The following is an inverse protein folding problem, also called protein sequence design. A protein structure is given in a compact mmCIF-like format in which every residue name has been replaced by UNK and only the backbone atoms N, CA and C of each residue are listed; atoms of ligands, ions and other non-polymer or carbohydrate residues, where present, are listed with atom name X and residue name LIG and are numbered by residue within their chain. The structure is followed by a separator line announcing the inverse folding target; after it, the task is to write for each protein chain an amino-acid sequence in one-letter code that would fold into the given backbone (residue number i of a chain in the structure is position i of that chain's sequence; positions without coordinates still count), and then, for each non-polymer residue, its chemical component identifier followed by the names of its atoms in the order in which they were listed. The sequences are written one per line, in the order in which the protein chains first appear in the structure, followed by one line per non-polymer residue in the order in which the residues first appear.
data_IF_278123708617
#
_entry.id   IF_278123708617
#
_cell.length_a   1.000
_cell.length_b   1.000
_cell.length_c   1.000
_cell.angle_alpha   90.00
_cell.angle_beta   90.00
_cell.angle_gamma   90.00
#
_symmetry.space_group_name_H-M   'P 1'
#
loop_
_entity.id
_entity.type
_entity.pdbx_description
1 polymer ?
#
# COMPACT_ATOMS: atom_id res chain seq x y z
N UNK A 1 5.11 4.07 0.28
CA UNK A 1 4.77 2.90 0.14
C UNK A 1 4.79 2.69 -1.47
N UNK A 2 4.77 3.51 -2.19
CA UNK A 2 5.29 3.02 -3.57
C UNK A 2 6.49 3.44 -3.76
N UNK A 3 7.05 3.74 -3.31
CA UNK A 3 9.02 3.84 -3.25
C UNK A 3 9.23 2.47 -2.70
N UNK A 4 8.63 1.99 -1.39
CA UNK A 4 9.44 0.98 -1.46
C UNK A 4 8.80 -0.30 -2.20
N UNK A 5 7.97 -0.26 -3.03
CA UNK A 5 7.72 -1.21 -3.68
C UNK A 5 8.66 -1.41 -4.68
N UNK A 6 8.78 -0.67 -5.43
CA UNK A 6 9.73 -0.55 -6.71
C UNK A 6 11.40 -0.59 -6.27
N UNK A 7 11.31 -0.10 -5.29
CA UNK A 7 12.61 -0.42 -4.60
C UNK A 7 13.03 -1.93 -4.16
N UNK A 8 12.22 -2.38 -3.56
CA UNK A 8 12.56 -3.89 -3.71
C UNK A 8 12.29 -4.68 -5.18
N UNK A 9 11.51 -4.18 -5.45
CA UNK A 9 11.37 -4.52 -7.70
C UNK A 9 12.66 -4.80 -7.64
N UNK A 10 13.36 -3.86 -7.54
CA UNK A 10 14.38 -3.48 -8.58
C UNK A 10 15.37 -3.97 -7.43
N UNK A 11 16.08 -4.28 -6.09
CA UNK A 11 16.84 -5.25 -5.33
C UNK A 11 16.41 -6.74 -6.42
N UNK A 12 15.14 -7.32 -6.27
CA UNK A 12 15.27 -8.56 -6.13
C UNK A 12 15.43 -8.63 -8.04
N UNK A 13 14.97 -7.66 -8.75
CA UNK A 13 15.13 -7.67 -9.99
C UNK A 13 16.73 -7.69 -10.66
N UNK A 14 17.79 -7.78 -9.71
CA UNK A 14 19.03 -7.38 -9.54
C UNK A 14 19.33 -8.51 -9.63
N UNK A 15 18.97 -9.79 -9.08
CA UNK A 15 19.26 -11.18 -8.80
C UNK A 15 19.12 -12.07 -10.26
N UNK A 16 18.51 -11.29 -11.25
CA UNK A 16 18.06 -12.24 -12.49
C UNK A 16 18.25 -11.51 -13.43
N UNK A 17 18.52 -10.38 -13.82
CA UNK A 17 19.33 -9.27 -14.66
C UNK A 17 20.35 -9.22 -14.56
N UNK A 18 21.38 -9.44 -15.80
CA UNK A 18 22.47 -8.79 -15.47
C UNK A 18 22.94 -7.34 -15.08
N UNK A 19 21.52 -6.40 -15.31
CA UNK A 19 21.96 -5.24 -15.22
C UNK A 19 20.53 -4.38 -14.85
N UNK A 20 20.37 -3.87 -13.91
CA UNK A 20 18.86 -2.89 -13.74
C UNK A 20 19.20 -1.50 -13.35
N UNK A 21 18.69 -0.65 -14.18
CA UNK A 21 18.57 0.81 -13.93
C UNK A 21 17.72 1.31 -13.30
N UNK A 22 17.30 2.82 -12.82
CA UNK A 22 16.13 3.28 -12.25
C UNK A 22 15.94 4.48 -13.29
N UNK A 23 14.96 5.24 -13.26
CA UNK A 23 14.61 6.48 -14.23
C UNK A 23 13.57 6.79 -13.30
N UNK A 24 13.97 8.06 -12.46
CA UNK A 24 12.90 8.97 -11.55
C UNK A 24 13.20 10.34 -11.30
N UNK A 25 12.89 11.10 -11.05
CA UNK A 25 12.34 12.60 -11.29
C UNK A 25 13.31 12.97 -9.65
N UNK A 26 13.94 13.95 -10.00
CA UNK A 26 15.26 15.07 -8.98
C UNK A 26 14.22 15.47 -8.19
N UNK A 27 13.35 15.52 -8.44
CA UNK A 27 12.03 16.86 -7.59
C UNK A 27 11.68 16.35 -6.27
N UNK A 28 12.81 15.95 -5.29
CA UNK A 28 12.78 15.18 -3.64
C UNK A 28 12.02 16.11 -2.87
N UNK A 29 12.43 17.70 -3.34
CA UNK A 29 11.90 18.36 -2.01
C UNK A 29 10.14 18.05 -2.00
N UNK A 30 9.55 17.83 -3.23
CA UNK A 30 8.08 17.81 -3.28
C UNK A 30 7.14 16.36 -2.80
N UNK A 31 8.08 15.35 -1.85
CA UNK A 31 7.49 14.06 -1.78
C UNK A 31 8.15 14.31 -0.28
N UNK A 32 7.30 13.53 0.75
CA UNK A 32 8.18 13.00 1.89
C UNK A 32 9.47 12.70 2.00
N UNK A 33 10.21 12.48 2.88
CA UNK A 33 11.77 11.96 2.98
C UNK A 33 11.10 10.74 3.94
N UNK A 34 10.70 9.70 3.31
CA UNK A 34 11.10 8.68 3.63
C UNK A 34 12.11 7.71 4.44
N UNK A 35 12.56 8.13 5.75
CA UNK A 35 13.75 7.43 5.87
C UNK A 35 13.72 6.08 6.00
N UNK A 36 13.96 6.13 4.72
CA UNK A 36 14.05 3.93 4.41
C UNK A 36 15.65 4.38 3.30
N UNK A 37 16.26 3.25 3.96
CA UNK A 37 17.80 3.36 3.86
C UNK A 37 17.58 2.56 2.45
N UNK A 38 18.00 3.04 1.39
CA UNK A 38 18.41 2.90 -0.29
C UNK A 38 19.63 2.43 -0.39
N UNK A 39 19.85 1.09 -1.01
CA UNK A 39 21.42 0.76 -1.26
C UNK A 39 21.68 1.84 -2.00
N UNK A 40 23.36 1.81 -1.88
CA UNK A 40 23.73 2.41 -2.85
C UNK A 40 24.24 1.98 -4.33
N UNK A 41 24.01 0.87 -4.31
CA UNK A 41 23.57 -0.12 -5.89
C UNK A 41 22.42 0.13 -6.67
N UNK A 42 21.36 0.50 -5.64
CA UNK A 42 20.34 0.96 -6.13
C UNK A 42 19.96 2.68 -6.71
N UNK A 43 21.07 2.95 -5.47
CA UNK A 43 21.27 4.76 -6.12
C UNK A 43 22.05 4.69 -7.06
N UNK A 44 23.22 4.16 -7.39
CA UNK A 44 24.04 4.65 -8.19
C UNK A 44 23.61 4.31 -10.16
N UNK A 45 22.25 3.39 -9.67
CA UNK A 45 22.65 3.15 -11.20
C UNK A 45 20.86 3.42 -11.79
N UNK A 46 21.01 5.06 -10.85
CA UNK A 46 19.12 5.44 -11.30
C UNK A 46 19.58 6.79 -11.72
N UNK A 47 19.06 7.33 -13.19
CA UNK A 47 18.95 8.17 -13.52
C UNK A 47 18.18 9.60 -12.96
N UNK A 48 18.64 10.30 -12.47
CA UNK A 48 17.14 11.62 -12.54
C UNK A 48 16.55 12.63 -13.63
N UNK A 49 15.11 12.69 -13.27
CA UNK A 49 14.85 13.80 -14.85
C UNK A 49 14.33 15.01 -13.94
N UNK A 50 15.09 16.07 -14.30
CA UNK A 50 14.23 17.16 -13.27
C UNK A 50 13.05 17.43 -14.52
N UNK A 51 11.97 18.10 -13.28
CA UNK A 51 10.48 18.36 -13.73
C UNK A 51 9.94 19.16 -13.37
N UNK A 52 9.61 20.23 -14.18
CA UNK A 52 8.65 21.32 -13.72
C UNK A 52 7.01 20.35 -13.01
N UNK A 53 6.70 20.91 -11.91
CA UNK A 53 5.84 20.70 -11.11
C UNK A 53 5.06 21.99 -10.81
N UNK A 54 3.48 21.46 -11.04
CA UNK A 54 2.99 23.46 -10.44
C UNK A 54 2.80 23.17 -8.35
N UNK A 55 3.07 22.20 -8.39
CA UNK A 55 3.37 21.70 -6.74
C UNK A 55 3.92 22.81 -6.13
N UNK A 56 5.44 23.12 -6.79
CA UNK A 56 6.51 23.74 -6.69
C UNK A 56 6.38 24.52 -6.54
N UNK A 57 5.76 25.60 -7.26
CA UNK A 57 5.50 26.74 -7.33
C UNK A 57 4.36 27.40 -5.96
N UNK A 58 3.61 26.35 -5.42
CA UNK A 58 2.59 26.74 -4.50
C UNK A 58 2.94 26.59 -3.25
N UNK A 59 4.07 25.56 -3.23
CA UNK A 59 4.43 25.23 -1.81
C UNK A 59 5.75 26.03 -1.92
N UNK A 60 6.11 26.52 -2.34
CA UNK A 60 7.55 28.10 -2.08
C UNK A 60 6.68 28.97 -1.18
N UNK A 61 5.24 29.46 -1.45
CA UNK A 61 5.16 30.69 -1.35
C UNK A 61 4.48 30.40 0.50
N UNK A 62 4.35 29.16 1.11
CA UNK A 62 4.34 28.53 2.37
C UNK A 62 5.84 27.88 3.07
N UNK A 63 7.22 28.52 2.84
CA UNK A 63 8.05 28.36 3.56
C UNK A 63 8.22 28.93 5.11
N UNK A 64 6.83 29.52 5.25
CA UNK A 64 7.16 29.89 6.44
C UNK A 64 6.35 29.38 7.59
N UNK A 65 6.96 28.40 8.22
CA UNK A 65 6.22 27.55 9.09
C UNK A 65 5.36 26.23 8.57
N UNK A 66 5.75 25.02 9.43
CA UNK A 66 5.32 23.64 9.33
C UNK A 66 4.03 23.70 10.28
N UNK A 67 2.74 24.44 9.47
CA UNK A 67 1.65 23.44 10.42
C UNK A 67 0.31 24.17 9.48
N UNK A 68 0.05 23.31 8.53
CA UNK A 68 -0.61 22.84 7.34
C UNK A 68 -2.28 22.43 8.56
N UNK A 69 -2.61 22.81 9.39
CA UNK A 69 -4.52 22.75 9.72
C UNK A 69 -3.98 24.13 10.74
N UNK A 70 -5.13 24.86 9.90
CA UNK A 70 -6.02 26.04 10.35
C UNK A 70 -6.29 26.97 9.69
N UNK A 71 -7.48 27.15 9.22
CA UNK A 71 -7.84 28.36 9.38
C UNK A 71 -7.56 29.34 7.42
N UNK A 72 -7.62 29.23 6.32
CA UNK A 72 -7.20 29.54 5.68
C UNK A 72 -8.56 28.90 4.74
N UNK A 73 -9.65 29.62 4.78
CA UNK A 73 -10.93 29.42 3.74
C UNK A 73 -10.39 29.81 2.45
N UNK A 74 -9.95 28.42 1.70
CA UNK A 74 -8.97 28.59 0.17
C UNK A 74 -10.62 28.67 -0.13
N UNK A 75 -10.80 29.71 -1.06
CA UNK A 75 -11.70 29.95 -1.86
C UNK A 75 -12.02 29.10 -2.83
N UNK A 76 -13.15 28.43 -3.02
CA UNK A 76 -14.01 27.21 -3.46
C UNK A 76 -13.66 27.32 -5.09
N UNK A 77 -13.22 29.05 -5.46
CA UNK A 77 -12.64 29.11 -6.84
C UNK A 77 -11.35 27.77 -7.01
N UNK A 78 -9.94 28.86 -6.12
CA UNK A 78 -8.82 28.12 -6.16
C UNK A 78 -9.19 26.56 -5.83
N UNK A 79 -9.69 26.06 -5.41
CA UNK A 79 -9.92 24.32 -4.80
C UNK A 79 -10.23 23.87 -5.75
N UNK A 80 -11.47 24.16 -6.71
CA UNK A 80 -11.59 23.78 -8.09
C UNK A 80 -10.56 23.70 -9.09
N UNK A 81 -10.05 24.72 -9.30
CA UNK A 81 -9.07 24.76 -10.24
C UNK A 81 -7.95 23.58 -9.56
N UNK A 82 -7.51 23.65 -8.24
CA UNK A 82 -6.52 22.83 -7.94
C UNK A 82 -6.91 21.39 -8.01
N UNK A 83 -8.16 20.65 -8.34
CA UNK A 83 -8.87 19.82 -8.28
C UNK A 83 -8.89 19.75 -9.83
N UNK A 84 -8.97 20.51 -10.52
CA UNK A 84 -9.23 20.26 -12.02
C UNK A 84 -7.04 20.05 -12.54
N UNK A 85 -6.91 21.04 -11.92
CA UNK A 85 -5.29 20.37 -12.63
C UNK A 85 -4.67 19.34 -12.26
N UNK A 86 -5.32 18.28 -11.17
CA UNK A 86 -4.60 17.26 -10.74
C UNK A 86 -5.24 16.22 -11.27
N UNK A 87 -6.59 16.40 -12.01
CA UNK A 87 -7.23 15.80 -12.56
C UNK A 87 -6.91 15.39 -14.25
N UNK A 88 -7.28 14.16 -14.53
CA UNK A 88 -6.96 14.25 -16.15
C UNK A 88 -7.94 14.63 -16.96
N UNK A 89 -7.43 15.18 -18.23
CA UNK A 89 -6.34 15.16 -18.48
C UNK A 89 -4.70 16.23 -18.13
N UNK A 90 -5.29 17.24 -17.01
CA UNK A 90 -4.46 18.36 -17.02
C UNK A 90 -3.27 17.98 -16.14
N UNK A 91 -3.26 16.82 -15.32
CA UNK A 91 -2.28 15.89 -14.61
C UNK A 91 -1.13 15.85 -15.19
N UNK A 92 -1.32 15.08 -16.47
CA UNK A 92 -0.52 14.73 -17.18
C UNK A 92 1.19 16.11 -18.08
N UNK A 93 0.27 17.34 -17.44
CA UNK A 93 0.68 18.76 -18.20
C UNK A 93 1.14 19.47 -17.04
N UNK A 94 0.37 19.39 -15.93
CA UNK A 94 0.46 20.23 -15.25
C UNK A 94 0.88 19.53 -13.64
N UNK A 95 0.77 18.47 -13.28
CA UNK A 95 1.33 17.80 -12.22
C UNK A 95 2.11 16.54 -12.66
N UNK A 96 1.89 15.45 -11.87
CA UNK A 96 2.56 13.93 -12.16
C UNK A 96 3.93 13.93 -12.65
N UNK A 97 4.69 14.87 -12.38
CA UNK A 97 5.97 14.59 -13.39
C UNK A 97 5.80 15.62 -14.32
N UNK A 98 4.43 16.27 -14.88
CA UNK A 98 4.12 17.01 -16.27
C UNK A 98 5.17 16.54 -17.35
N UNK A 99 4.80 17.40 -18.37
CA UNK A 99 5.38 17.37 -19.81
C UNK A 99 6.68 16.94 -19.79
N UNK A 100 7.34 17.81 -18.77
CA UNK A 100 8.65 18.10 -18.98
C UNK A 100 9.50 16.85 -18.63
N UNK A 101 8.32 16.22 -17.65
CA UNK A 101 9.45 14.89 -16.60
C UNK A 101 9.11 13.77 -18.38
N UNK A 102 7.98 14.02 -18.72
CA UNK A 102 7.38 12.76 -20.21
C UNK A 102 8.84 13.13 -20.67
N UNK A 103 9.09 14.17 -21.56
CA UNK A 103 10.33 14.20 -22.52
C UNK A 103 11.23 14.31 -22.34
N UNK A 104 11.75 14.79 -20.58
CA UNK A 104 13.09 14.51 -20.53
C UNK A 104 12.90 13.12 -20.12
N UNK A 105 12.59 12.46 -19.11
CA UNK A 105 12.29 11.06 -19.33
C UNK A 105 12.41 9.74 -20.58
N UNK A 106 11.71 10.23 -21.77
CA UNK A 106 11.78 9.91 -22.73
C UNK A 106 13.45 10.24 -23.34
N UNK A 107 13.95 11.38 -23.59
CA UNK A 107 15.17 10.99 -23.88
C UNK A 107 16.57 10.53 -23.13
N UNK A 108 15.95 10.78 -22.26
CA UNK A 108 17.09 10.00 -20.99
C UNK A 108 17.15 8.62 -21.12
N UNK A 109 15.22 8.32 -21.23
CA UNK A 109 15.62 6.48 -21.47
C UNK A 109 15.91 6.14 -22.39
N UNK A 110 15.78 6.99 -23.90
CA UNK A 110 16.41 6.62 -24.71
C UNK A 110 17.99 6.36 -24.88
N UNK A 111 18.50 7.06 -24.44
CA UNK A 111 19.97 7.00 -24.41
C UNK A 111 20.36 6.18 -23.35
N UNK A 112 20.04 5.88 -22.44
CA UNK A 112 19.55 4.73 -21.11
C UNK A 112 19.73 3.32 -21.66
N UNK A 113 18.81 3.01 -22.84
CA UNK A 113 18.40 2.19 -24.02
C UNK A 113 19.81 1.51 -24.68
N UNK A 114 20.34 2.66 -25.54
CA UNK A 114 21.35 2.55 -26.57
C UNK A 114 22.37 2.01 -25.59
N UNK A 115 22.97 2.73 -24.70
CA UNK A 115 24.32 2.69 -23.87
C UNK A 115 24.23 1.26 -23.54
N UNK A 116 23.09 0.42 -22.72
CA UNK A 116 23.19 -0.60 -22.17
C UNK A 116 22.30 -1.44 -22.51
N UNK A 117 22.31 -1.59 -24.00
CA UNK A 117 21.50 -2.78 -24.60
C UNK A 117 19.98 -3.42 -24.05
N UNK A 118 19.23 -2.31 -23.34
CA UNK A 118 18.24 -3.18 -22.53
C UNK A 118 16.76 -3.30 -23.27
N UNK A 119 16.39 -4.29 -22.79
CA UNK A 119 15.57 -5.15 -23.86
C UNK A 119 14.11 -4.94 -23.11
N UNK A 120 13.96 -4.92 -21.54
CA UNK A 120 12.72 -5.11 -20.78
C UNK A 120 12.76 -3.46 -20.09
N UNK A 121 11.56 -2.99 -20.92
CA UNK A 121 11.52 -1.68 -19.52
C UNK A 121 9.96 -1.89 -18.78
N UNK A 122 10.12 -1.26 -17.49
CA UNK A 122 8.95 -1.74 -16.53
C UNK A 122 8.58 -0.25 -16.06
N UNK A 123 7.20 0.17 -16.00
CA UNK A 123 6.81 1.63 -15.81
C UNK A 123 5.68 1.22 -14.44
N UNK A 124 5.41 2.08 -13.12
CA UNK A 124 4.40 1.45 -12.42
C UNK A 124 3.49 3.35 -12.37
N UNK A 125 2.74 2.72 -11.86
CA UNK A 125 1.46 3.81 -11.60
C UNK A 125 1.52 3.83 -10.40
N UNK A 126 1.05 4.99 -9.63
CA UNK A 126 1.16 6.62 -10.28
C UNK A 126 3.22 6.71 -9.94
N UNK A 127 3.24 8.13 -11.31
CA UNK A 127 2.23 8.85 -11.80
C UNK A 127 1.99 8.13 -13.31
N UNK A 128 1.07 8.18 -14.26
CA UNK A 128 0.77 8.43 -15.48
C UNK A 128 1.92 8.16 -16.35
N UNK A 129 2.66 9.85 -16.47
CA UNK A 129 3.62 9.96 -16.93
C UNK A 129 4.66 8.88 -17.10
N UNK A 130 4.89 8.03 -16.11
CA UNK A 130 5.57 6.83 -16.13
C UNK A 130 5.52 5.87 -17.67
N UNK A 131 3.81 5.63 -17.73
CA UNK A 131 3.23 5.10 -18.52
C UNK A 131 3.84 5.69 -20.05
N UNK A 132 3.70 6.80 -20.29
CA UNK A 132 3.69 7.41 -21.58
C UNK A 132 4.85 7.50 -21.48
N UNK A 133 5.86 7.64 -20.66
CA UNK A 133 7.47 7.79 -20.85
C UNK A 133 7.93 6.34 -21.99
N UNK A 134 7.25 5.26 -21.12
CA UNK A 134 7.51 3.82 -21.59
C UNK A 134 6.51 3.66 -23.09
N UNK A 135 5.98 4.06 -23.69
CA UNK A 135 5.17 4.20 -24.10
C UNK A 135 5.54 4.64 -25.23
N UNK A 136 5.83 6.18 -25.58
CA UNK A 136 7.37 6.76 -26.35
C UNK A 136 8.39 6.09 -26.67
N UNK A 137 9.10 5.59 -25.83
CA UNK A 137 10.19 4.12 -25.63
C UNK A 137 9.65 3.41 -26.54
N UNK A 138 8.23 2.39 -26.42
CA UNK A 138 8.03 1.20 -26.83
C UNK A 138 7.41 2.05 -28.89
N UNK A 139 7.04 2.98 -28.56
CA UNK A 139 6.78 3.14 -30.10
C UNK A 139 8.23 4.00 -31.10
N UNK A 140 8.84 4.26 -30.37
CA UNK A 140 10.38 4.80 -31.02
C UNK A 140 11.23 3.21 -30.96
N UNK A 141 11.21 2.40 -30.21
CA UNK A 141 11.68 1.00 -30.58
C UNK A 141 10.55 -0.41 -30.32
N UNK A 142 10.14 -0.64 -31.47
CA UNK A 142 9.16 -1.38 -30.85
C UNK A 142 9.45 -3.12 -30.47
N UNK A 143 10.79 -3.30 -30.47
CA UNK A 143 11.59 -4.88 -30.08
C UNK A 143 11.77 -4.77 -28.70
N UNK A 144 11.28 -3.47 -27.59
CA UNK A 144 11.01 -3.34 -26.58
C UNK A 144 10.21 -4.30 -25.84
N UNK A 145 10.27 -4.46 -24.62
CA UNK A 145 9.32 -5.20 -24.21
C UNK A 145 8.67 -4.60 -23.02
N UNK A 146 7.72 -4.25 -22.90
CA UNK A 146 7.00 -2.94 -22.02
C UNK A 146 5.70 -3.78 -21.18
N UNK A 147 6.06 -3.39 -19.84
CA UNK A 147 5.34 -4.05 -18.73
C UNK A 147 4.70 -2.76 -17.95
N UNK A 148 3.40 -2.78 -17.87
CA UNK A 148 2.90 -1.83 -17.47
C UNK A 148 2.14 -2.07 -15.68
N UNK A 149 2.71 -1.44 -15.45
CA UNK A 149 2.22 -1.55 -13.01
C UNK A 149 1.34 -1.04 -13.28
N UNK A 150 0.54 -1.32 -12.66
CA UNK A 150 -0.82 -0.69 -11.62
C UNK A 150 -1.36 -1.24 -10.12
N UNK A 151 -1.24 0.01 -9.25
CA UNK A 151 -0.95 -0.68 -8.07
C UNK A 151 -2.30 0.00 -7.82
N UNK A 152 -2.99 1.13 -8.15
CA UNK A 152 -4.45 1.68 -8.42
C UNK A 152 -4.86 1.89 -9.21
N UNK A 153 -6.29 2.07 -9.49
CA UNK A 153 -7.18 2.56 -10.71
C UNK A 153 -6.88 3.78 -10.98
N UNK A 154 -5.89 3.99 -13.05
CA UNK A 154 -5.88 5.23 -13.33
C UNK A 154 -7.47 6.04 -12.99
N UNK A 155 -8.36 5.03 -13.78
CA UNK A 155 -10.13 5.53 -13.14
C UNK A 155 -10.42 4.76 -11.86
N UNK A 156 -10.83 5.89 -11.09
CA UNK A 156 -11.38 5.25 -9.97
C UNK A 156 -12.26 6.66 -9.13
N UNK A 157 -13.76 6.16 -8.97
CA UNK A 157 -14.62 6.71 -9.14
C UNK A 157 -14.76 7.33 -7.77
N UNK A 158 -14.12 6.43 -7.16
CA UNK A 158 -14.38 6.35 -5.39
C UNK A 158 -13.88 7.64 -5.53
N UNK A 159 -12.36 7.98 -6.01
CA UNK A 159 -12.00 9.55 -5.51
C UNK A 159 -12.66 10.68 -5.50
N UNK A 160 -13.40 10.63 -6.26
CA UNK A 160 -14.39 12.12 -7.06
C UNK A 160 -13.35 12.77 -7.95
N UNK A 161 -12.19 12.58 -8.32
CA UNK A 161 -11.36 13.30 -9.25
C UNK A 161 -11.05 12.62 -11.03
N UNK A 162 -12.67 12.14 -10.68
CA UNK A 162 -12.51 11.51 -12.17
C UNK A 162 -13.70 12.78 -12.96
N UNK A 163 -12.93 13.82 -14.00
CA UNK A 163 -14.35 14.07 -14.55
C UNK A 163 -14.51 13.92 -15.81
N UNK A 164 -13.24 13.14 -16.61
CA UNK A 164 -13.28 12.43 -18.09
C UNK A 164 -13.55 11.19 -18.33
N UNK A 165 -14.57 10.46 -17.47
CA UNK A 165 -14.40 9.41 -17.01
C UNK A 165 -14.18 8.68 -18.69
N UNK A 166 -15.37 8.61 -19.93
CA UNK A 166 -15.13 8.30 -21.07
C UNK A 166 -13.60 8.36 -22.16
N UNK A 167 -13.02 9.52 -21.77
CA UNK A 167 -11.89 10.11 -22.85
C UNK A 167 -10.51 9.38 -21.88
N UNK A 168 -10.34 9.56 -20.79
CA UNK A 168 -9.48 8.52 -20.00
C UNK A 168 -9.68 7.16 -20.08
N UNK A 169 -10.61 6.57 -19.78
CA UNK A 169 -11.08 5.08 -20.52
C UNK A 169 -10.40 4.56 -21.90
N UNK A 170 -10.81 5.74 -23.03
CA UNK A 170 -10.26 5.54 -24.40
C UNK A 170 -8.97 5.89 -24.27
N UNK A 171 -7.96 6.88 -23.77
CA UNK A 171 -6.86 7.13 -23.09
C UNK A 171 -5.96 5.50 -23.49
N UNK A 172 -6.51 5.32 -21.94
CA UNK A 172 -5.93 4.11 -21.08
C UNK A 172 -5.28 2.81 -22.00
N UNK A 173 -6.81 2.80 -23.00
CA UNK A 173 -6.78 1.53 -24.55
C UNK A 173 -5.81 1.83 -25.28
N UNK A 174 -5.68 3.40 -25.26
CA UNK A 174 -4.82 3.56 -26.78
C UNK A 174 -3.48 3.90 -26.18
N UNK A 175 -2.86 4.03 -25.03
CA UNK A 175 -1.76 4.00 -24.42
C UNK A 175 -1.47 2.15 -23.67
N UNK A 176 -2.35 0.97 -23.20
CA UNK A 176 -1.68 0.35 -22.89
C UNK A 176 -1.81 -1.48 -23.70
N UNK A 177 -2.01 -0.94 -25.05
CA UNK A 177 -2.46 -1.56 -25.90
C UNK A 177 -1.33 -2.06 -26.67
N UNK A 178 -0.30 -0.96 -26.67
CA UNK A 178 1.21 -0.92 -26.78
C UNK A 178 1.96 -1.89 -25.86
N UNK A 179 1.86 -1.94 -24.23
CA UNK A 179 2.31 -2.53 -23.77
C UNK A 179 2.16 -4.30 -23.72
N UNK A 180 3.23 -4.78 -23.77
CA UNK A 180 3.75 -6.73 -24.04
C UNK A 180 2.42 -6.60 -22.70
N UNK A 181 2.51 -6.52 -21.65
CA UNK A 181 1.68 -7.02 -20.27
C UNK A 181 1.68 -6.12 -19.51
N UNK A 182 0.43 -6.24 -18.75
CA UNK A 182 -0.18 -5.12 -17.52
C UNK A 182 -0.16 -6.35 -16.45
N UNK A 183 0.64 -5.71 -15.20
CA UNK A 183 0.78 -5.81 -14.11
C UNK A 183 0.05 -5.38 -12.92
N UNK A 184 -0.53 -5.73 -12.00
CA UNK A 184 -1.66 -5.52 -10.99
C UNK A 184 -0.88 -6.30 -9.56
N UNK A 185 -1.43 -5.15 -8.11
CA UNK A 185 -1.15 -5.80 -7.16
C UNK A 185 -2.36 -6.73 -6.65
N UNK A 186 -2.93 -7.18 -6.91
CA UNK A 186 -4.38 -7.91 -6.67
C UNK A 186 -5.04 -8.38 -7.50
N UNK A 187 -5.88 -9.38 -7.44
CA UNK A 187 -6.65 -10.18 -8.21
C UNK A 187 -8.27 -9.33 -8.48
N UNK A 188 -8.31 -8.87 -7.32
CA UNK A 188 -9.67 -7.92 -7.41
C UNK A 188 -9.51 -6.48 -8.57
N UNK A 189 -8.50 -6.17 -8.76
CA UNK A 189 -7.93 -4.75 -9.86
C UNK A 189 -7.76 -5.65 -11.29
N UNK A 190 -7.59 -6.82 -11.27
CA UNK A 190 -7.60 -7.15 -12.45
C UNK A 190 -8.62 -6.82 -13.41
N UNK A 191 -10.14 -7.15 -12.97
CA UNK A 191 -11.45 -6.81 -14.26
C UNK A 191 -11.20 -5.51 -14.38
N UNK A 192 -11.26 -4.79 -13.55
CA UNK A 192 -10.84 -2.98 -14.08
C UNK A 192 -10.03 -3.11 -15.00
N UNK A 193 -8.85 -3.59 -15.15
CA UNK A 193 -7.63 -3.71 -16.28
C UNK A 193 -8.04 -4.47 -17.33
N UNK A 194 -8.90 -5.18 -17.02
CA UNK A 194 -9.15 -6.35 -18.45
C UNK A 194 -9.79 -5.29 -19.58
N UNK A 195 -10.53 -4.53 -18.79
CA UNK A 195 -10.63 -3.17 -19.86
C UNK A 195 -10.20 -2.44 -21.26
N UNK A 196 -8.53 -2.44 -20.90
CA UNK A 196 -7.78 -2.54 -21.31
C UNK A 196 -6.80 -2.92 -22.11
N UNK A 197 -6.69 -4.18 -20.98
CA UNK A 197 -5.28 -5.03 -21.95
C UNK A 197 -5.99 -6.68 -21.57
N UNK A 198 -5.66 -7.55 -22.41
CA UNK A 198 -5.76 -8.76 -22.13
C UNK A 198 -5.17 -9.70 -21.82
N UNK A 199 -3.55 -9.32 -21.34
CA UNK A 199 -2.15 -10.03 -20.88
C UNK A 199 -2.17 -9.33 -19.59
N UNK A 200 -2.78 -9.81 -18.16
CA UNK A 200 -2.59 -9.06 -17.33
C UNK A 200 -2.02 -9.88 -16.17
N UNK A 201 -0.97 -9.62 -15.39
CA UNK A 201 -0.39 -10.95 -14.43
C UNK A 201 -0.40 -10.26 -12.65
N UNK A 202 -0.70 -10.82 -11.89
CA UNK A 202 -1.01 -9.87 -10.21
C UNK A 202 0.48 -10.36 -9.95
N UNK A 203 1.19 -9.32 -10.10
CA UNK A 203 2.21 -9.52 -9.48
C UNK A 203 2.09 -8.09 -7.79
N UNK A 204 1.94 -9.29 -6.93
CA UNK A 204 1.38 -8.68 -5.59
C UNK A 204 2.96 -7.94 -4.70
N UNK A 205 2.35 -6.95 -4.16
CA UNK A 205 2.98 -6.55 -2.81
C UNK A 205 4.07 -8.21 -2.47
N UNK A 206 4.98 -7.64 -1.86
CA UNK A 206 5.62 -8.68 -0.68
C UNK A 206 6.36 -8.26 0.52
N UNK A 207 6.68 -9.76 1.15
CA UNK A 207 7.16 -9.34 2.44
C UNK A 207 8.63 -9.30 1.68
N UNK A 208 9.09 -8.44 2.30
CA UNK A 208 10.80 -8.21 2.28
C UNK A 208 11.51 -9.18 3.00
N UNK A 209 12.25 -10.18 2.85
CA UNK A 209 13.31 -10.97 3.37
C UNK A 209 14.10 -10.52 3.81
N UNK A 210 13.73 -10.30 5.32
CA UNK A 210 14.66 -10.00 6.26
C UNK A 210 15.31 -11.53 6.81
N UNK A 211 16.92 -11.32 6.33
CA UNK A 211 17.71 -12.54 6.09
C UNK A 211 17.75 -13.30 7.71
N UNK A 212 16.39 -14.28 7.92
CA UNK A 212 16.34 -15.05 8.71
C UNK A 212 16.19 -15.06 10.23
N UNK A 213 16.18 -13.54 10.70
CA UNK A 213 16.07 -13.05 11.91
C UNK A 213 14.50 -12.65 12.16
N UNK A 214 13.64 -13.50 12.33
CA UNK A 214 12.46 -12.81 13.33
C UNK A 214 13.75 -12.67 14.93
N UNK A 215 14.01 -11.55 14.95
CA UNK A 215 14.57 -11.11 16.74
C UNK A 215 13.73 -11.39 17.09
N UNK A 216 13.73 -12.37 18.10
CA UNK A 216 13.05 -12.81 19.15
C UNK A 216 12.26 -11.24 20.16
N UNK A 217 11.68 -11.17 19.70
CA UNK A 217 11.07 -9.92 20.35
C UNK A 217 10.26 -10.37 21.09
N UNK A 218 10.73 -9.63 22.49
CA UNK A 218 9.78 -10.23 23.80
C UNK A 218 8.55 -9.33 23.77
N UNK A 219 6.83 -10.16 23.74
CA UNK A 219 6.03 -9.61 23.63
C UNK A 219 5.84 -8.63 24.61
N UNK A 220 4.45 -7.49 24.33
CA UNK A 220 4.08 -6.85 25.47
C UNK A 220 3.86 -7.44 26.89
N UNK A 221 3.95 -7.31 27.77
CA UNK A 221 3.93 -7.54 29.22
C UNK A 221 2.49 -8.11 29.67
N UNK A 222 1.35 -7.17 28.59
CA UNK A 222 0.10 -7.23 28.86
C UNK A 222 -0.50 -7.56 27.10
N UNK A 223 -1.32 -8.83 27.37
CA UNK A 223 -2.48 -9.18 26.29
C UNK A 223 -2.56 -8.07 25.77
N UNK A 224 -1.75 -7.87 23.91
CA UNK A 224 -1.91 -6.35 23.60
C UNK A 224 -2.24 -6.51 21.76
N UNK A 225 -3.65 -5.44 21.74
CA UNK A 225 -4.10 -5.75 20.02
C UNK A 225 -3.55 -4.34 19.43
N UNK A 226 -2.87 -4.39 18.61
CA UNK A 226 -1.95 -3.08 18.05
C UNK A 226 -3.08 -2.73 16.17
N UNK A 227 -2.95 -1.11 16.26
CA UNK A 227 -3.29 -0.53 14.91
C UNK A 227 -2.10 0.05 14.63
N UNK A 228 -1.24 0.12 13.73
CA UNK A 228 -0.22 0.85 12.49
C UNK A 228 -0.56 1.64 11.90
N UNK A 229 -0.68 2.71 11.80
CA UNK A 229 -1.01 3.77 10.65
C UNK A 229 -1.99 4.31 10.30
N UNK A 230 -2.29 4.61 9.19
CA UNK A 230 -3.38 5.61 8.87
C UNK A 230 -5.18 4.70 8.97
N UNK A 231 -5.95 5.86 9.85
CA UNK A 231 -7.31 5.54 9.38
C UNK A 231 -7.84 6.73 8.79
N UNK A 232 -8.71 6.18 7.57
CA UNK A 232 -9.38 6.94 6.55
C UNK A 232 -11.05 6.99 6.84
N UNK A 233 -11.36 7.70 7.70
CA UNK A 233 -12.48 7.83 8.70
C UNK A 233 -13.54 7.24 7.83
N UNK A 234 -13.82 8.17 6.58
CA UNK A 234 -15.08 7.33 5.74
C UNK A 234 -15.25 6.03 5.17
N UNK A 235 -13.64 5.22 4.98
CA UNK A 235 -13.58 4.04 4.39
C UNK A 235 -13.44 2.59 5.84
N UNK A 236 -12.98 3.19 6.88
CA UNK A 236 -12.13 2.24 7.45
C UNK A 236 -13.20 2.54 9.17
N UNK A 237 -13.71 1.39 9.79
CA UNK A 237 -13.59 1.38 11.24
C UNK A 237 -13.55 0.44 11.91
N UNK A 238 -13.30 0.59 13.56
CA UNK A 238 -12.57 -0.18 14.32
C UNK A 238 -13.63 -0.52 14.94
N UNK A 239 -14.70 0.11 15.18
CA UNK A 239 -15.72 0.13 16.06
C UNK A 239 -16.16 -1.39 16.48
N UNK A 240 -16.32 -2.11 15.46
CA UNK A 240 -16.47 -3.65 15.72
C UNK A 240 -15.48 -4.31 16.79
N UNK A 241 -14.32 -3.92 16.61
CA UNK A 241 -13.17 -4.41 17.37
C UNK A 241 -13.35 -3.77 19.32
N UNK A 242 -13.54 -2.31 19.12
CA UNK A 242 -13.93 -1.39 20.58
C UNK A 242 -15.41 -1.82 21.12
N UNK A 243 -16.40 -2.27 20.38
CA UNK A 243 -17.36 -3.22 20.92
C UNK A 243 -17.32 -4.53 21.69
N UNK A 244 -16.22 -5.09 20.72
CA UNK A 244 -16.00 -5.94 21.64
C UNK A 244 -15.43 -6.12 23.16
N UNK A 245 -14.32 -5.40 22.84
CA UNK A 245 -13.25 -5.49 23.97
C UNK A 245 -14.23 -4.98 24.98
N UNK A 246 -15.16 -3.52 25.02
CA UNK A 246 -16.39 -3.16 25.87
C UNK A 246 -17.01 -4.10 26.48
N UNK A 247 -17.79 -5.08 25.56
CA UNK A 247 -18.43 -5.92 25.88
C UNK A 247 -17.55 -7.25 26.98
N UNK A 248 -16.44 -7.59 26.32
CA UNK A 248 -15.48 -8.67 26.98
C UNK A 248 -15.19 -8.12 28.33
N UNK A 249 -15.25 -7.40 28.77
CA UNK A 249 -14.53 -6.44 29.80
C UNK A 249 -15.96 -6.55 30.70
N UNK A 250 -16.47 -5.85 30.11
CA UNK A 250 -18.51 -5.51 30.79
C UNK A 250 -18.47 -6.82 31.87
N UNK A 251 -18.51 -7.81 30.76
CA UNK A 251 -19.17 -9.55 31.16
C UNK A 251 -18.00 -10.00 32.00
N UNK A 252 -16.65 -9.28 32.71
CA UNK A 252 -15.51 -9.97 33.63
C UNK A 252 -14.66 -10.76 32.88
N UNK A 253 -14.84 -11.28 31.44
CA UNK A 253 -14.27 -12.58 30.53
C UNK A 253 -12.56 -12.09 30.32
N UNK A 254 -12.24 -10.84 30.37
CA UNK A 254 -11.12 -9.93 29.95
C UNK A 254 -10.98 -9.00 31.04
N UNK A 255 -9.97 -9.45 32.06
CA UNK A 255 -9.14 -8.11 33.17
C UNK A 255 -8.52 -7.27 32.46
N UNK A 256 -9.16 -6.19 32.54
CA UNK A 256 -8.64 -4.42 31.99
C UNK A 256 -7.61 -4.46 31.99
N UNK A 257 -6.96 -4.61 33.59
CA UNK A 257 -5.39 -4.74 34.15
C UNK A 257 -4.29 -5.31 33.14
N UNK A 258 -4.72 -6.64 32.35
CA UNK A 258 -4.17 -7.37 31.81
C UNK A 258 -4.37 -7.48 30.50
N UNK A 259 -4.97 -6.26 29.51
CA UNK A 259 -5.10 -5.88 28.24
C UNK A 259 -4.31 -4.65 27.89
N UNK A 260 -3.72 -4.06 26.95
CA UNK A 260 -3.37 -2.86 25.78
C UNK A 260 -3.91 -2.80 24.43
N UNK A 261 -4.51 -2.10 24.54
CA UNK A 261 -5.32 -1.18 22.96
C UNK A 261 -4.46 -0.78 22.05
N UNK A 262 -3.00 -0.80 21.70
CA UNK A 262 -1.79 0.22 20.85
C UNK A 262 -2.44 0.93 19.71
N UNK A 263 -2.18 1.87 19.86
CA UNK A 263 -1.87 2.92 18.43
C UNK A 263 -0.99 3.96 17.45
N UNK A 264 -0.35 3.53 16.78
CA UNK A 264 0.70 4.00 16.55
C UNK A 264 0.19 4.69 14.49
N UNK A 265 -0.19 6.21 14.63
CA UNK A 265 -0.44 6.84 13.72
C UNK A 265 -0.85 8.17 13.72
N UNK A 266 -1.23 8.58 12.36
CA UNK A 266 -1.22 10.72 12.28
C UNK A 266 -2.61 10.85 13.09
N UNK A 267 -4.07 9.63 13.04
CA UNK A 267 -5.43 10.26 13.29
C UNK A 267 -5.71 9.77 14.42
N UNK A 268 -4.76 10.43 15.45
CA UNK A 268 -5.39 10.24 17.10
C UNK A 268 -6.44 10.28 17.26
N UNK A 269 -7.34 11.69 16.90
CA UNK A 269 -8.26 12.24 17.20
C UNK A 269 -9.69 11.22 17.36
N UNK A 270 -9.29 10.27 15.79
CA UNK A 270 -10.31 9.49 15.31
C UNK A 270 -9.99 8.01 15.97
N UNK A 271 -9.11 7.76 16.48
CA UNK A 271 -8.99 7.20 17.22
C UNK A 271 -9.48 7.18 19.19
N UNK A 272 -9.31 8.30 19.36
CA UNK A 272 -9.25 8.38 20.45
C UNK A 272 -11.10 8.52 20.51
N UNK A 273 -11.89 9.02 19.41
CA UNK A 273 -13.29 9.08 19.68
C UNK A 273 -13.61 7.82 19.87
N UNK A 274 -13.13 6.90 19.35
CA UNK A 274 -14.05 5.29 19.48
C UNK A 274 -13.47 4.20 20.73
N UNK A 275 -12.39 5.08 21.29
CA UNK A 275 -11.78 4.99 23.04
C UNK A 275 -12.69 5.49 23.83
N UNK A 276 -13.16 6.50 23.52
CA UNK A 276 -14.18 6.95 24.60
C UNK A 276 -15.70 6.55 24.75
N UNK A 277 -16.03 6.57 23.47
CA UNK A 277 -17.20 5.91 22.95
C UNK A 277 -17.59 4.71 23.70
N UNK A 278 -16.58 3.97 23.45
CA UNK A 278 -16.42 2.47 24.24
C UNK A 278 -15.79 2.47 25.71
N UNK A 279 -15.41 3.76 26.71
CA UNK A 279 -15.28 3.71 27.90
C UNK A 279 -13.65 3.09 28.15
N UNK A 280 -12.82 3.02 26.97
CA UNK A 280 -11.48 1.94 27.06
C UNK A 280 -10.03 2.64 27.09
N UNK A 281 -10.34 3.79 28.28
CA UNK A 281 -9.21 4.24 28.46
C UNK A 281 -8.09 4.48 29.06
N UNK A 282 -8.47 3.74 30.03
CA UNK A 282 -7.60 2.88 30.99
C UNK A 282 -6.78 1.84 29.97
N UNK A 283 -7.19 1.15 28.73
CA UNK A 283 -6.34 -0.07 28.00
C UNK A 283 -5.95 0.70 27.07
N UNK A 284 -5.93 1.88 26.70
CA UNK A 284 -5.42 2.89 25.48
C UNK A 284 -3.69 3.08 25.41
N UNK A 285 -3.22 2.97 25.05
CA UNK A 285 -1.89 3.19 24.31
C UNK A 285 -1.78 4.08 23.12
N UNK A 286 -1.50 5.08 23.56
CA UNK A 286 -1.11 6.03 21.97
C UNK A 286 0.09 6.34 21.86
N UNK A 287 1.26 5.93 20.69
CA UNK A 287 2.10 6.13 20.34
C UNK A 287 2.69 7.16 19.14
N UNK A 288 1.36 7.63 19.14
CA UNK A 288 2.12 8.92 18.06
C UNK A 288 2.45 8.51 16.65
N UNK A 289 2.71 9.45 15.52
CA UNK A 289 3.13 8.83 14.80
C UNK A 289 4.63 8.93 14.67
N UNK A 290 5.00 7.48 14.49
CA UNK A 290 6.13 6.42 14.63
C UNK A 290 6.93 6.75 13.47
N UNK A 291 8.33 6.19 13.33
CA UNK A 291 9.00 5.28 12.05
C UNK A 291 8.59 4.25 11.75
N UNK A 292 8.84 3.93 10.67
CA UNK A 292 8.84 2.49 10.05
C UNK A 292 8.84 1.56 10.89
N UNK A 293 10.43 1.67 11.55
CA UNK A 293 10.97 0.67 12.26
C UNK A 293 10.00 0.62 13.20
N UNK A 294 10.18 1.36 14.36
CA UNK A 294 9.47 1.61 15.59
C UNK A 294 7.93 1.00 15.18
N UNK A 295 6.72 1.25 14.13
CA UNK A 295 5.66 0.34 13.80
C UNK A 295 5.79 -0.93 13.60
N UNK A 296 7.03 -1.53 13.00
CA UNK A 296 7.59 -2.58 12.31
C UNK A 296 7.78 -3.52 14.08
N UNK A 297 8.05 -2.89 14.91
CA UNK A 297 8.73 -3.46 16.84
C UNK A 297 6.82 -3.34 17.25
N UNK A 298 6.23 -2.69 17.17
CA UNK A 298 5.03 -2.61 17.51
C UNK A 298 3.67 -3.73 17.71
N UNK A 299 4.45 -4.01 15.67
CA UNK A 299 3.13 -4.93 15.22
C UNK A 299 3.99 -6.10 15.37
N UNK A 300 5.36 -6.89 15.55
CA UNK A 300 5.87 -7.84 16.50
C UNK A 300 5.45 -7.96 17.54
N UNK A 301 5.64 -7.05 18.55
CA UNK A 301 5.29 -7.16 20.02
C UNK A 301 3.95 -7.41 20.24
N UNK A 302 3.23 -7.13 19.54
CA UNK A 302 1.69 -7.51 19.74
C UNK A 302 1.25 -8.92 19.79
N UNK A 303 0.49 -9.64 20.45
CA UNK A 303 -0.27 -10.53 20.42
C UNK A 303 -1.30 -10.68 19.14
N UNK A 304 -2.12 -9.56 19.10
CA UNK A 304 -2.72 -9.81 18.12
C UNK A 304 -3.00 -8.38 16.99
N UNK A 305 -2.63 -8.35 15.40
CA UNK A 305 -2.57 -7.17 14.61
C UNK A 305 -4.02 -7.12 14.31
N UNK A 306 -4.42 -5.20 13.89
CA UNK A 306 -5.60 -5.09 13.61
C UNK A 306 -5.15 -4.61 12.37
N UNK A 307 -6.28 -5.06 11.56
CA UNK A 307 -6.14 -4.67 10.30
C UNK A 307 -7.15 -3.53 9.37
N UNK A 308 -6.91 -2.99 9.26
CA UNK A 308 -8.73 -2.00 8.49
C UNK A 308 -8.38 -1.57 7.34
N UNK A 309 -9.89 -1.96 6.33
CA UNK A 309 -9.80 -2.53 5.03
C UNK A 309 -11.34 -2.19 4.81
N UNK A 310 -11.15 -1.84 3.26
CA UNK A 310 -12.84 -1.42 3.03
C UNK A 310 -12.84 -2.40 1.36
N UNK A 311 -14.37 -2.68 0.89
CA UNK A 311 -14.83 -3.36 -0.26
C UNK A 311 -15.94 -2.49 -0.55
N UNK A 312 -15.91 -2.62 -1.79
CA UNK A 312 -17.18 -2.46 -2.68
C UNK A 312 -17.24 -3.19 -4.20
N UNK A 313 -18.50 -3.27 -4.30
CA UNK A 313 -19.03 -4.24 -5.19
C UNK A 313 -17.46 -3.77 -6.66
N UNK A 314 -16.97 -2.95 -6.76
CA UNK A 314 -16.51 -2.66 -7.90
C UNK A 314 -15.05 -2.69 -7.34
N UNK A 315 -14.48 -2.92 -6.04
CA UNK A 315 -13.17 -2.90 -5.88
C UNK A 315 -12.86 -4.05 -4.41
N UNK A 316 -12.18 -4.48 -4.95
CA UNK A 316 -12.00 -5.61 -3.65
C UNK A 316 -10.20 -6.23 -3.60
N UNK A 317 -10.02 -6.81 -2.66
CA UNK A 317 -8.53 -7.20 -2.48
C UNK A 317 -8.01 -6.16 -2.13
N UNK A 318 -8.36 -4.75 -1.41
CA UNK A 318 -6.73 -3.67 -1.01
C UNK A 318 -5.81 -4.13 -0.34
N UNK A 319 -5.44 -4.98 -0.64
CA UNK A 319 -3.72 -5.44 -0.13
C UNK A 319 -2.95 -4.03 0.19
N UNK A 320 -3.32 -3.59 1.37
CA UNK A 320 -2.37 -2.35 1.78
C UNK A 320 -0.63 -3.33 2.09
N UNK A 321 0.49 -2.08 2.54
CA UNK A 321 1.59 -2.49 3.03
C UNK A 321 1.35 -2.90 4.14
N UNK A 322 0.42 -2.64 4.95
CA UNK A 322 0.67 -3.12 6.37
C UNK A 322 -0.35 -4.41 6.41
N UNK A 323 -0.49 -5.30 5.57
CA UNK A 323 -0.77 -6.79 5.40
C UNK A 323 0.15 -7.42 5.27
N UNK A 324 1.59 -7.10 4.42
CA UNK A 324 2.20 -7.78 4.32
C UNK A 324 3.33 -7.65 5.39
N UNK A 325 3.37 -6.48 6.14
CA UNK A 325 3.91 -6.42 7.24
C UNK A 325 3.40 -6.78 8.59
N UNK A 326 2.01 -7.01 8.83
CA UNK A 326 1.78 -8.05 9.74
C UNK A 326 1.73 -10.12 9.16
N UNK A 327 2.10 -9.84 7.86
CA UNK A 327 2.39 -11.56 7.67
C UNK A 327 3.66 -11.64 8.01
N UNK A 328 4.93 -10.71 7.86
CA UNK A 328 5.82 -10.86 8.16
C UNK A 328 6.10 -11.43 9.36
N UNK A 329 5.54 -9.92 10.62
CA UNK A 329 5.26 -10.45 12.08
C UNK A 329 4.61 -11.71 12.62
N UNK A 330 4.12 -12.11 11.96
CA UNK A 330 3.41 -13.64 11.85
C UNK A 330 3.11 -14.00 13.28
N UNK A 331 2.16 -12.88 13.88
CA UNK A 331 0.96 -13.20 15.21
C UNK A 331 -0.43 -12.74 14.21
N UNK A 332 -1.59 -13.77 14.92
CA UNK A 332 -2.59 -13.64 14.49
C UNK A 332 -2.86 -12.02 14.10
N UNK A 333 -4.26 -11.99 12.60
CA UNK A 333 -4.60 -10.66 11.99
C UNK A 333 -6.18 -10.78 12.51
N UNK A 334 -6.30 -9.71 12.80
CA UNK A 334 -8.02 -9.22 12.76
C UNK A 334 -8.19 -8.41 12.10
N UNK A 335 -8.77 -8.76 10.59
CA UNK A 335 -9.33 -7.78 9.72
C UNK A 335 -10.78 -7.20 9.69
N UNK A 336 -10.67 -6.20 9.86
CA UNK A 336 -11.93 -5.90 9.62
C UNK A 336 -12.17 -4.37 8.49
N UNK A 337 -13.20 -5.42 7.50
CA UNK A 337 -13.56 -5.14 6.30
C UNK A 337 -15.15 -4.26 6.25
N UNK A 338 -14.83 -2.72 6.04
CA UNK A 338 -16.17 -1.94 5.68
C UNK A 338 -17.07 -2.02 4.05
N UNK A 339 -17.84 -2.17 4.29
CA UNK A 339 -18.76 -2.55 3.18
C UNK A 339 -18.84 -3.61 2.49
N UNK A 340 -18.91 -4.25 1.22
CA UNK A 340 -19.06 -5.50 0.70
C UNK A 340 -18.07 -7.09 0.83
N UNK A 341 -18.39 -8.02 0.59
CA UNK A 341 -17.78 -9.11 0.69
C UNK A 341 -16.85 -8.72 0.04
N UNK A 342 -15.45 -9.48 0.58
CA UNK A 342 -14.06 -9.48 -0.03
C UNK A 342 -13.40 -10.61 -0.31
N UNK A 343 -14.09 -11.74 -1.39
CA UNK A 343 -13.38 -12.64 -1.65
C UNK A 343 -12.02 -13.14 -1.72
N UNK A 344 -10.83 -12.09 -1.95
CA UNK A 344 -9.52 -12.12 -2.10
C UNK A 344 -9.15 -12.05 -0.76
N UNK A 345 -9.28 -11.11 -0.08
CA UNK A 345 -9.28 -11.65 1.42
C UNK A 345 -9.38 -12.40 2.69
N UNK A 346 -10.83 -13.54 2.22
CA UNK A 346 -11.29 -14.56 3.05
C UNK A 346 -10.71 -15.47 2.47
N UNK A 347 -10.76 -15.84 0.66
CA UNK A 347 -9.21 -16.80 0.42
C UNK A 347 -7.99 -16.97 0.92
N UNK A 348 -7.22 -15.37 1.24
CA UNK A 348 -5.80 -15.25 1.63
C UNK A 348 -5.54 -15.75 3.39
N UNK A 349 -6.77 -15.44 4.04
CA UNK A 349 -6.56 -15.59 5.33
C UNK A 349 -6.91 -17.33 5.58
N UNK A 350 -7.96 -17.65 4.64
CA UNK A 350 -8.44 -18.81 4.74
C UNK A 350 -6.60 -20.18 4.47
N UNK A 351 -6.36 -19.90 3.11
CA UNK A 351 -5.50 -20.46 2.45
C UNK A 351 -4.10 -20.01 3.64
N UNK A 352 -3.79 -19.23 4.26
CA UNK A 352 -2.86 -18.72 5.34
C UNK A 352 -3.11 -19.23 6.38
N UNK A 353 -4.22 -19.06 7.20
CA UNK A 353 -4.63 -19.35 8.17
C UNK A 353 -3.89 -18.12 9.58
N UNK A 354 -4.35 -17.34 8.36
CA UNK A 354 -3.98 -15.52 9.26
C UNK A 354 -4.61 -15.49 10.47
N UNK A 355 -5.81 -15.87 10.50
CA UNK A 355 -6.51 -14.96 11.64
C UNK A 355 -7.61 -15.09 11.52
N UNK A 356 -9.15 -13.80 11.27
CA UNK A 356 -9.68 -13.55 11.11
C UNK A 356 -10.42 -12.63 10.44
N UNK A 357 -11.25 -12.80 9.24
CA UNK A 357 -12.14 -11.47 8.76
C UNK A 357 -12.95 -11.13 9.35
N UNK A 358 -13.44 -9.96 9.43
CA UNK A 358 -14.82 -10.22 9.99
C UNK A 358 -15.30 -8.90 9.30
N UNK A 359 -16.57 -8.71 8.85
CA UNK A 359 -16.58 -7.49 8.39
C UNK A 359 -17.93 -6.34 9.35
N UNK A 360 -17.71 -4.98 9.23
CA UNK A 360 -17.94 -3.62 10.10
C UNK A 360 -19.81 -4.25 10.65
N UNK A 361 -19.98 -5.05 10.66
CA UNK A 361 -21.12 -4.91 11.03
C UNK A 361 -22.05 -5.69 13.00
N UNK A 362 -22.95 -5.80 12.88
CA UNK A 362 -23.34 -6.35 14.15
C UNK A 362 -23.63 -8.41 14.26
N UNK A 363 -23.47 -9.01 12.95
CA UNK A 363 -23.67 -9.85 12.83
C UNK A 363 -21.75 -10.75 12.96
N UNK A 364 -20.73 -10.23 13.08
CA UNK A 364 -19.69 -10.60 13.46
C UNK A 364 -19.27 -9.78 14.89
N UNK A 365 -20.03 -9.37 15.80
CA UNK A 365 -19.96 -9.34 16.87
C UNK A 365 -19.31 -10.15 17.67
N UNK A 366 -19.90 -11.31 18.04
CA UNK A 366 -19.82 -12.96 18.58
C UNK A 366 -18.51 -13.02 18.14
N UNK A 367 -18.19 -13.11 16.57
CA UNK A 367 -16.74 -14.03 16.18
C UNK A 367 -15.80 -13.39 17.11
N UNK A 368 -15.50 -12.10 16.71
CA UNK A 368 -14.72 -10.92 17.18
C UNK A 368 -14.54 -11.13 18.54
N UNK A 369 -15.54 -11.15 19.23
CA UNK A 369 -15.55 -11.84 20.81
C UNK A 369 -14.91 -12.91 20.95
N UNK A 370 -14.67 -13.72 20.22
CA UNK A 370 -14.65 -15.69 20.79
C UNK A 370 -13.31 -15.49 20.17
N UNK A 371 -13.09 -14.71 19.05
CA UNK A 371 -11.56 -14.88 18.05
C UNK A 371 -10.42 -14.02 19.52
N UNK A 372 -10.71 -12.63 20.18
CA UNK A 372 -10.09 -12.01 20.92
C UNK A 372 -9.63 -12.95 21.99
N UNK A 373 -10.80 -13.30 23.11
CA UNK A 373 -10.99 -14.26 23.92
C UNK A 373 -10.17 -15.72 23.65
N UNK A 374 -10.39 -16.13 22.95
CA UNK A 374 -9.20 -17.33 22.18
C UNK A 374 -8.27 -16.71 22.71
N UNK A 375 -7.16 -15.86 22.44
CA UNK A 375 -5.54 -15.71 22.13
C UNK A 375 -5.48 -15.17 23.68
N UNK A 376 -6.85 -14.43 23.94
CA UNK A 376 -6.16 -13.67 25.19
C UNK A 376 -6.31 -14.76 26.46
N UNK A 377 -7.39 -16.11 26.60
CA UNK A 377 -7.26 -17.07 27.28
C UNK A 377 -6.17 -17.91 27.66
N UNK A 378 -5.60 -18.36 26.23
CA UNK A 378 -4.37 -19.04 25.78
C UNK A 378 -3.20 -18.48 26.44
N UNK A 379 -2.95 -17.04 26.11
CA UNK A 379 -1.73 -15.76 26.60
C UNK A 379 -1.86 -16.36 28.05
N UNK A 380 -3.28 -15.89 28.99
CA UNK A 380 -3.16 -15.52 30.29
C UNK A 380 -2.59 -17.47 30.75
N UNK A 381 -3.46 -18.49 30.52
CA UNK A 381 -2.76 -19.48 30.96
C UNK A 381 -0.99 -20.06 30.43
N UNK A 382 -0.59 -19.87 29.45
CA UNK A 382 0.88 -19.76 29.29
C UNK A 382 1.37 -19.04 28.73
N UNK A 383 1.31 -17.76 29.07
CA UNK A 383 2.43 -16.61 28.76
C UNK A 383 2.31 -16.31 27.39
N UNK A 384 2.01 -16.87 26.52
CA UNK A 384 2.55 -16.54 25.38
C UNK A 384 1.16 -17.30 24.57
N UNK A 385 0.88 -16.67 23.12
CA UNK A 385 0.12 -17.17 21.76
C UNK A 385 0.34 -18.26 20.92
N UNK A 386 0.22 -19.46 20.72
CA UNK A 386 0.43 -20.37 19.50
C UNK A 386 -0.17 -20.18 18.47
N UNK A 387 0.14 -19.21 17.42
CA UNK A 387 -0.40 -19.27 15.98
C UNK A 387 1.24 -19.45 14.90
N UNK A 388 0.82 -19.97 13.66
CA UNK A 388 1.61 -19.96 12.84
C UNK A 388 1.39 -19.78 11.56
N UNK A 389 0.99 -19.33 11.14
CA UNK A 389 0.79 -18.41 9.35
C UNK A 389 1.78 -19.73 8.56
N UNK A 390 0.71 -20.19 7.58
CA UNK A 390 1.27 -21.90 6.90
C UNK A 390 2.57 -21.60 5.88
N UNK A 391 3.42 -21.80 6.46
CA UNK A 391 4.69 -21.52 6.07
C UNK A 391 4.96 -21.51 4.16
N UNK A 392 4.23 -22.68 4.11
CA UNK A 392 4.45 -23.07 2.43
C UNK A 392 3.77 -22.12 1.65
N UNK A 393 2.32 -21.41 2.14
CA UNK A 393 1.52 -20.65 1.56
C UNK A 393 2.28 -19.13 1.45
N UNK A 394 2.84 -18.36 2.98
CA UNK A 394 3.38 -17.85 2.99
C UNK A 394 4.57 -17.05 2.05
N UNK A 395 4.82 -18.14 1.50
CA UNK A 395 6.11 -18.25 0.39
C UNK A 395 5.98 -17.29 -1.07
N UNK A 396 4.48 -17.61 -1.01
CA UNK A 396 3.99 -16.96 -2.33
C UNK A 396 3.44 -15.43 -2.10
N UNK A 397 3.94 -14.64 -1.27
CA UNK A 397 3.85 -13.85 -0.46
C UNK A 397 5.36 -13.17 -0.16
N UNK A 398 6.64 -13.85 -0.94
CA UNK A 398 7.88 -13.22 -0.82
C UNK A 398 8.20 -12.51 -2.24
N UNK A 399 9.40 -11.75 -2.06
CA UNK A 399 9.79 -10.85 -3.54
C UNK A 399 10.34 -12.06 -4.35
N UNK A 400 10.94 -13.25 -3.68
CA UNK A 400 11.65 -14.15 -4.35
C UNK A 400 11.01 -15.07 -5.51
N UNK A 401 9.74 -15.37 -5.09
CA UNK A 401 8.62 -16.34 -5.42
C UNK A 401 8.09 -15.19 -6.13
N UNK A 402 7.69 -14.24 -5.81
CA UNK A 402 6.40 -13.12 -6.42
C UNK A 402 7.44 -12.50 -8.36
N UNK A 403 8.79 -12.37 -8.09
CA UNK A 403 9.81 -12.49 -9.48
C UNK A 403 9.97 -13.65 -9.82
N UNK A 404 9.77 -14.42 -9.11
CA UNK A 404 9.83 -16.37 -10.40
C UNK A 404 8.81 -16.52 -10.76
N UNK A 405 7.78 -16.24 -10.64
CA UNK A 405 6.28 -16.26 -11.47
C UNK A 405 6.19 -15.39 -11.83
N UNK A 406 6.73 -13.84 -11.69
CA UNK A 406 6.31 -12.81 -12.90
C UNK A 406 7.76 -13.47 -14.33
N UNK A 407 8.74 -13.53 -13.54
CA UNK A 407 9.96 -14.27 -14.74
C UNK A 407 9.32 -15.56 -16.14
N UNK A 408 8.45 -16.43 -15.09
CA UNK A 408 7.94 -17.57 -15.87
C UNK A 408 7.15 -16.77 -16.61
N UNK A 409 5.85 -15.55 -16.24
CA UNK A 409 5.20 -14.98 -17.27
C UNK A 409 5.60 -14.74 -18.13
N UNK A 410 6.47 -13.85 -18.18
CA UNK A 410 7.19 -12.74 -19.27
C UNK A 410 8.48 -13.81 -20.08
N UNK A 411 8.84 -15.08 -19.90
CA UNK A 411 9.16 -15.84 -20.72
C UNK A 411 7.94 -16.96 -21.51
N UNK A 412 6.78 -16.82 -20.95
CA UNK A 412 5.98 -17.16 -22.09
C UNK A 412 5.35 -15.89 -22.70
N UNK A 413 5.21 -14.76 -23.04
CA UNK A 413 5.19 -13.54 -23.59
C UNK A 413 6.26 -13.10 -24.74
N UNK A 414 7.32 -13.67 -24.45
CA UNK A 414 8.22 -13.42 -25.52
C UNK A 414 8.47 -14.63 -26.61
#
# INVERSE_FOLDING_TARGET
MATVRIYNFHLEAQKYFASVFGLTTSNRQLFPKDDFPLDDSAIANTTEVWTYDLRTFLSEKDSGSASINEGIKKNRLVQFISKLAYSFPFNLVLADGGITFILGGFFKGKKMIQDNEIEVIFSSFKPYSNHLICYLLKRWNPKLIWIADFRDLHVDEIRGNVYFPKLQHWFNRTVLKKANAVTTVSQGLTKNLQAYHSKIFVLRNAIVSTNGQVESTDHFKKFSISYTGSIYANLRSAELLFKALANLISKGKIDKEKIQLNYAGKEEAIWMQWVNNFNLQEINVIHGNVSMQEAKMIQQKSHLNLLLSWASEGQQGILTAKFYEYLAAQNPILLIIKGSKDFEFEKIFDDLQAGLVAYDNADFQKEVEDFILKYYLEWLEKGTITHSIKSEELRKYRWDDQMRQFLNYLGKQV
#
